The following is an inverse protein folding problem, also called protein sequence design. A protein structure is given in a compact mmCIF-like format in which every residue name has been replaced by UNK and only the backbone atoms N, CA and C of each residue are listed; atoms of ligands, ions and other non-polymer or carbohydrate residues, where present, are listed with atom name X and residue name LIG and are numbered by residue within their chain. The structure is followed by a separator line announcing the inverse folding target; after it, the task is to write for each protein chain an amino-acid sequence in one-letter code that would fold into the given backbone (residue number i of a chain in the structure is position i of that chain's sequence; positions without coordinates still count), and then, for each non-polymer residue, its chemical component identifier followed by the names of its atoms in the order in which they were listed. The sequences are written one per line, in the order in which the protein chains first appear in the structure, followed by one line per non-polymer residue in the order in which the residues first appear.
data_IF_493250608861
#
_entry.id   IF_493250608861
#
_cell.length_a   1.000
_cell.length_b   1.000
_cell.length_c   1.000
_cell.angle_alpha   90.00
_cell.angle_beta   90.00
_cell.angle_gamma   90.00
#
_symmetry.space_group_name_H-M   'P 1'
#
loop_
_entity.id
_entity.type
_entity.pdbx_description
1 polymer ?
#
# COMPACT_ATOMS: atom_id res chain seq x y z
N UNK A 1 13.29 1.31 -41.52
CA UNK A 1 11.57 0.92 -40.87
C UNK A 1 11.58 0.98 -39.50
N UNK A 2 11.59 1.11 -38.41
CA UNK A 2 12.03 1.07 -37.19
C UNK A 2 10.78 0.70 -36.40
N UNK A 3 10.74 -0.79 -36.00
CA UNK A 3 9.86 -1.28 -35.39
C UNK A 3 9.67 -0.57 -33.74
N UNK A 4 8.05 0.15 -33.15
CA UNK A 4 8.35 0.96 -32.31
C UNK A 4 8.53 -0.47 -31.15
N UNK A 5 9.26 -0.39 -30.02
CA UNK A 5 9.22 -1.17 -28.76
C UNK A 5 8.41 -0.92 -28.12
N UNK A 6 6.57 -1.65 -28.82
CA UNK A 6 5.65 -2.59 -27.64
C UNK A 6 6.21 -2.64 -26.62
N UNK A 7 7.38 -2.52 -25.59
CA UNK A 7 7.43 -3.89 -24.81
C UNK A 7 7.13 -2.98 -23.40
N UNK A 8 5.73 -1.95 -23.57
CA UNK A 8 5.42 -1.58 -22.34
C UNK A 8 4.57 -2.03 -21.84
N UNK A 9 3.66 -2.82 -22.20
CA UNK A 9 2.83 -3.67 -22.00
C UNK A 9 3.24 -4.38 -20.24
N UNK A 10 2.75 -3.71 -19.17
CA UNK A 10 3.74 -3.24 -18.16
C UNK A 10 3.64 -4.58 -17.19
N UNK A 11 5.19 -4.05 -16.73
CA UNK A 11 5.43 -4.98 -15.77
C UNK A 11 5.07 -5.77 -14.69
N UNK A 12 3.96 -5.10 -14.08
CA UNK A 12 2.98 -5.32 -13.26
C UNK A 12 1.86 -6.10 -13.77
N UNK A 13 1.50 -6.09 -15.02
CA UNK A 13 0.22 -7.20 -15.61
C UNK A 13 1.06 -8.61 -15.98
N UNK A 14 2.58 -8.87 -16.10
CA UNK A 14 2.81 -9.67 -15.95
C UNK A 14 3.44 -10.58 -14.43
N UNK A 15 3.58 -10.15 -13.93
CA UNK A 15 3.85 -10.87 -12.42
C UNK A 15 2.16 -10.86 -12.24
N UNK A 16 0.91 -10.01 -12.10
CA UNK A 16 -0.14 -10.48 -11.87
C UNK A 16 -0.49 -11.57 -12.57
N UNK A 17 -0.63 -12.04 -13.89
CA UNK A 17 -0.33 -13.31 -14.60
C UNK A 17 0.22 -14.94 -14.30
N UNK A 18 1.40 -14.47 -13.75
CA UNK A 18 2.36 -15.43 -13.11
C UNK A 18 1.62 -15.79 -11.96
N UNK A 19 1.45 -14.67 -11.06
CA UNK A 19 0.84 -14.72 -9.20
C UNK A 19 -0.39 -15.65 -9.90
N UNK A 20 -1.04 -15.61 -10.54
CA UNK A 20 -3.02 -16.30 -10.57
C UNK A 20 -2.15 -17.58 -10.86
N UNK A 21 -1.65 -17.56 -11.95
CA UNK A 21 -1.10 -19.18 -12.31
C UNK A 21 -0.27 -20.06 -11.56
N UNK A 22 0.14 -19.46 -10.92
CA UNK A 22 0.96 -20.17 -9.49
C UNK A 22 -0.61 -20.06 -8.21
N UNK A 23 -1.38 -19.13 -8.26
CA UNK A 23 -2.39 -19.82 -7.21
C UNK A 23 -3.01 -21.21 -8.14
N UNK A 24 -3.60 -20.90 -9.10
CA UNK A 24 -4.85 -21.72 -10.06
C UNK A 24 -3.98 -23.39 -10.25
N UNK A 25 -2.51 -23.22 -10.35
CA UNK A 25 -1.61 -24.85 -10.53
C UNK A 25 -0.98 -25.40 -9.21
N UNK A 26 -0.92 -24.69 -8.27
CA UNK A 26 -0.06 -25.22 -6.72
C UNK A 26 -0.83 -25.02 -5.79
N UNK A 27 -2.05 -24.14 -5.80
CA UNK A 27 -2.98 -24.08 -4.24
C UNK A 27 -4.12 -23.74 -4.67
N UNK A 28 -4.57 -24.59 -4.87
CA UNK A 28 -5.89 -25.30 -5.53
C UNK A 28 -7.19 -25.23 -3.92
N UNK A 29 -6.45 -25.39 -3.37
CA UNK A 29 -7.36 -25.58 -1.98
C UNK A 29 -7.54 -24.75 -1.01
N UNK A 30 -6.74 -23.45 -1.82
CA UNK A 30 -7.41 -22.48 -0.46
C UNK A 30 -8.16 -21.51 -0.47
N UNK A 31 -8.92 -21.60 0.28
CA UNK A 31 -10.27 -20.73 0.52
C UNK A 31 -10.01 -19.46 -0.08
N UNK A 32 -10.93 -18.86 -0.57
CA UNK A 32 -11.00 -17.16 -0.82
C UNK A 32 -11.81 -16.21 0.41
N UNK A 33 -11.27 -16.45 1.63
CA UNK A 33 -12.30 -16.33 2.95
C UNK A 33 -11.33 -15.09 3.36
N UNK A 34 -11.74 -14.08 3.98
CA UNK A 34 -10.79 -13.52 5.06
C UNK A 34 -10.96 -13.81 5.81
N UNK A 35 -9.73 -13.51 6.97
CA UNK A 35 -9.39 -14.25 8.56
C UNK A 35 -9.61 -12.66 9.07
N UNK A 36 -10.94 -12.66 10.03
CA UNK A 36 -10.93 -11.67 10.80
C UNK A 36 -10.34 -11.35 11.98
N UNK A 37 -10.26 -12.32 12.76
CA UNK A 37 -8.91 -12.34 14.04
C UNK A 37 -8.78 -13.72 14.42
N UNK A 38 -7.47 -13.85 14.61
CA UNK A 38 -6.77 -14.66 15.49
C UNK A 38 -6.71 -14.30 16.77
N UNK A 39 -6.76 -15.25 17.65
CA UNK A 39 -7.34 -15.12 19.47
C UNK A 39 -6.08 -16.69 19.96
N UNK A 40 -5.79 -16.17 21.33
CA UNK A 40 -4.77 -17.02 21.49
C UNK A 40 -5.94 -17.96 22.55
N UNK A 41 -5.77 -19.28 22.57
CA UNK A 41 -6.42 -20.32 23.15
C UNK A 41 -5.52 -21.32 23.86
N UNK A 42 -6.36 -21.81 24.98
CA UNK A 42 -5.37 -22.82 25.62
C UNK A 42 -4.73 -24.09 24.89
N UNK A 43 -5.21 -24.19 24.15
CA UNK A 43 -4.86 -25.63 23.15
C UNK A 43 -4.14 -24.92 21.95
N UNK A 44 -4.31 -23.54 21.53
CA UNK A 44 -3.36 -23.00 20.56
C UNK A 44 -3.42 -21.56 20.09
N UNK A 45 -4.09 -21.41 18.81
CA UNK A 45 -4.83 -20.15 18.25
C UNK A 45 -6.13 -20.86 17.93
N UNK A 46 -7.21 -20.30 17.79
CA UNK A 46 -8.11 -19.82 17.06
C UNK A 46 -8.37 -19.01 15.97
N UNK A 47 -8.50 -19.33 15.05
CA UNK A 47 -8.58 -18.53 13.80
C UNK A 47 -10.28 -18.36 13.39
N UNK A 48 -10.62 -16.99 13.52
CA UNK A 48 -11.80 -16.54 13.12
C UNK A 48 -12.19 -15.62 11.87
N UNK A 49 -12.72 -15.96 10.90
CA UNK A 49 -13.26 -15.97 9.59
C UNK A 49 -14.50 -15.03 9.09
N UNK A 50 -14.47 -14.35 8.19
CA UNK A 50 -15.12 -13.42 7.71
C UNK A 50 -16.61 -14.09 7.90
N UNK A 51 -16.67 -15.54 7.60
CA UNK A 51 -18.27 -16.21 7.35
C UNK A 51 -18.48 -16.57 9.15
N UNK A 52 -17.45 -16.53 9.66
CA UNK A 52 -18.10 -16.72 11.13
C UNK A 52 -17.78 -18.56 11.44
N UNK A 53 -16.71 -18.96 10.62
CA UNK A 53 -16.21 -20.26 10.87
C UNK A 53 -15.55 -19.46 11.54
N UNK A 54 -15.04 -20.86 12.92
CA UNK A 54 -13.63 -21.01 13.61
C UNK A 54 -12.91 -22.55 13.08
N UNK A 55 -12.03 -22.02 13.10
CA UNK A 55 -10.57 -22.88 12.82
C UNK A 55 -9.83 -22.77 13.95
N UNK A 56 -9.18 -23.94 14.54
CA UNK A 56 -8.41 -24.06 15.54
C UNK A 56 -6.97 -24.80 14.94
N UNK A 57 -5.94 -23.76 14.68
CA UNK A 57 -4.85 -24.22 14.63
C UNK A 57 -3.55 -24.03 15.84
N UNK A 58 -2.55 -24.99 15.39
CA UNK A 58 -1.55 -24.79 16.27
C UNK A 58 -0.85 -23.65 16.40
N UNK A 59 -0.39 -23.34 15.04
CA UNK A 59 0.31 -22.04 14.30
C UNK A 59 -0.38 -21.32 13.47
N UNK A 60 -0.13 -20.22 13.25
CA UNK A 60 -0.98 -19.28 12.00
C UNK A 60 0.15 -18.35 11.10
N UNK A 61 0.54 -18.30 10.25
CA UNK A 61 1.18 -17.69 9.44
C UNK A 61 0.52 -16.30 8.97
N UNK A 62 1.12 -15.44 8.90
CA UNK A 62 0.90 -14.04 8.29
C UNK A 62 1.23 -13.67 7.50
N UNK A 63 1.31 -13.94 6.07
CA UNK A 63 1.47 -13.74 4.77
C UNK A 63 0.76 -12.21 4.39
N UNK A 64 0.51 -11.57 4.74
CA UNK A 64 -0.31 -10.70 4.02
C UNK A 64 0.33 -9.40 3.90
N UNK A 65 0.43 -8.79 3.02
CA UNK A 65 1.26 -7.72 2.25
C UNK A 65 0.64 -6.32 3.38
N UNK A 66 1.69 -5.31 4.27
CA UNK A 66 1.23 -4.30 4.33
C UNK A 66 0.77 -3.03 3.77
N UNK A 67 -0.64 -3.55 3.02
CA UNK A 67 -1.51 -2.47 2.05
C UNK A 67 -2.25 -1.30 3.43
N UNK A 68 -1.56 -0.20 3.02
CA UNK A 68 -2.26 1.60 3.30
C UNK A 68 -2.47 1.53 5.12
N UNK A 69 -1.56 1.27 5.32
CA UNK A 69 -1.40 1.92 6.67
C UNK A 69 -0.76 3.07 6.68
N UNK A 70 -1.32 4.23 6.37
CA UNK A 70 -0.64 5.39 6.10
C UNK A 70 -0.94 6.22 7.57
N UNK A 71 0.19 5.97 8.45
CA UNK A 71 0.97 6.10 9.75
C UNK A 71 1.35 7.71 9.24
N UNK A 72 0.97 9.15 8.88
CA UNK A 72 1.22 10.45 8.79
C UNK A 72 1.78 10.69 9.80
N UNK A 73 3.06 11.07 9.77
CA UNK A 73 3.59 11.51 10.93
C UNK A 73 3.10 12.23 11.49
N UNK A 74 2.74 12.63 12.96
CA UNK A 74 2.69 14.10 13.81
C UNK A 74 3.36 14.98 13.08
N UNK A 75 3.02 16.02 12.66
CA UNK A 75 4.10 17.08 12.25
C UNK A 75 4.51 17.71 14.12
N UNK A 76 5.64 17.35 14.35
CA UNK A 76 6.42 18.12 15.40
C UNK A 76 5.61 18.89 15.91
N UNK A 77 5.67 19.37 17.32
CA UNK A 77 5.16 20.49 17.84
C UNK A 77 6.17 21.65 17.90
N UNK A 78 6.36 22.29 16.89
CA UNK A 78 7.51 23.41 16.10
C UNK A 78 7.39 23.73 14.66
N UNK A 79 6.59 22.46 14.13
CA UNK A 79 6.49 22.56 12.48
C UNK A 79 5.59 23.56 12.16
N UNK A 80 4.41 24.28 12.73
CA UNK A 80 3.80 25.32 12.44
C UNK A 80 4.52 26.28 11.59
N UNK A 81 4.51 26.24 10.27
CA UNK A 81 4.60 27.30 9.31
C UNK A 81 4.62 28.86 9.94
N UNK A 82 5.62 29.50 10.77
CA UNK A 82 5.47 30.72 10.63
C UNK A 82 5.52 31.27 9.41
N UNK A 83 4.25 31.41 9.16
CA UNK A 83 4.28 32.47 8.00
C UNK A 83 4.87 33.50 8.42
N UNK A 84 6.67 33.87 7.97
CA UNK A 84 7.25 35.21 8.07
C UNK A 84 6.56 36.05 6.84
N UNK A 85 5.60 37.36 7.14
CA UNK A 85 5.28 37.52 5.57
C UNK A 85 6.38 38.63 4.88
N UNK A 86 6.20 37.70 3.76
CA UNK A 86 6.94 37.49 2.08
C UNK A 86 7.11 39.14 2.11
N UNK A 87 7.94 40.22 3.29
CA UNK A 87 7.99 41.43 2.55
C UNK A 87 8.11 41.69 1.07
N UNK A 88 7.35 41.71 0.30
CA UNK A 88 7.45 42.32 -1.54
C UNK A 88 8.28 43.08 -1.67
N UNK A 89 9.88 42.98 -1.98
CA UNK A 89 10.32 44.10 -2.66
C UNK A 89 9.77 44.31 -3.72
N UNK A 90 9.17 45.20 -3.88
CA UNK A 90 8.60 45.92 -5.27
C UNK A 90 10.39 46.91 -6.32
N UNK A 91 10.53 46.07 -6.83
CA UNK A 91 11.37 46.65 -7.60
C UNK A 91 11.21 47.82 -8.45
N UNK A 92 10.93 48.49 -8.65
CA UNK A 92 10.93 49.59 -9.21
C UNK A 92 12.21 50.22 -10.52
N UNK A 93 11.57 49.60 -11.87
CA UNK A 93 12.70 49.69 -12.58
C UNK A 93 12.69 51.46 -13.09
N UNK A 94 14.17 51.94 -13.32
CA UNK A 94 13.87 53.42 -13.62
C UNK A 94 13.51 53.59 -15.25
N UNK A 95 12.29 54.54 -15.41
CA UNK A 95 11.35 54.57 -16.85
C UNK A 95 12.79 55.61 -17.76
N UNK A 96 13.03 54.43 -18.78
CA UNK A 96 13.61 55.41 -19.84
C UNK A 96 12.50 56.21 -20.53
N UNK A 97 12.97 57.54 -20.30
CA UNK A 97 12.79 58.47 -21.23
C UNK A 97 13.33 58.17 -22.58
N UNK A 98 12.29 58.50 -23.68
CA UNK A 98 12.64 58.46 -25.47
C UNK A 98 13.20 60.19 -25.55
#
# INVERSE_FOLDING_TARGET
MTRPISAFESTTARSERVGLWFRDQLVPDVDDVQVSTVDRHPAGLRVKLASGEEIHAAAVIVASALTDSHTRPSLWPGSARTALPLRARSRTAPSTTI
#
